data_IF_454815023030
#
_entry.id   IF_454815023030
#
_cell.length_a   1.000
_cell.length_b   1.000
_cell.length_c   1.000
_cell.angle_alpha   90.00
_cell.angle_beta   90.00
_cell.angle_gamma   90.00
#
_symmetry.space_group_name_H-M   'P 1'
#
loop_
_entity.id
_entity.type
_entity.pdbx_description
1 polymer ?
#
# COMPACT_ATOMS: atom_id res chain seq x y z
N UNK A 1 -4.38 30.31 7.79
CA UNK A 1 -3.06 29.44 7.61
C UNK A 1 -2.81 29.78 6.55
N UNK A 2 -1.65 30.69 6.16
CA UNK A 2 -1.23 31.66 4.65
C UNK A 2 -1.03 30.25 3.62
N UNK A 3 -1.70 30.22 2.70
CA UNK A 3 -1.13 29.03 1.29
C UNK A 3 -0.08 29.31 0.92
N UNK A 4 0.56 30.03 1.15
CA UNK A 4 1.98 30.58 1.06
C UNK A 4 2.89 29.88 1.91
N UNK A 5 2.76 29.81 3.33
CA UNK A 5 2.89 29.09 4.20
C UNK A 5 3.19 27.82 4.78
N UNK A 6 2.24 27.62 4.21
CA UNK A 6 1.84 25.78 4.10
C UNK A 6 2.33 24.66 2.60
N UNK A 7 2.49 25.74 1.34
CA UNK A 7 3.45 25.61 0.13
C UNK A 7 4.96 25.31 0.76
N UNK A 8 5.18 26.11 1.62
CA UNK A 8 6.60 26.34 2.41
C UNK A 8 6.79 25.16 3.06
N UNK A 9 6.16 24.69 4.06
CA UNK A 9 6.27 23.59 5.27
C UNK A 9 6.59 22.82 4.26
N UNK A 10 5.07 22.13 3.48
CA UNK A 10 5.16 20.92 2.79
C UNK A 10 6.22 20.80 1.50
N UNK A 11 7.19 21.71 1.06
CA UNK A 11 8.28 21.53 -0.11
C UNK A 11 9.38 21.70 0.82
N UNK A 12 9.68 22.41 1.74
CA UNK A 12 10.79 21.72 2.70
C UNK A 12 10.79 20.67 3.58
N UNK A 13 9.65 20.19 3.55
CA UNK A 13 9.32 18.84 4.28
C UNK A 13 9.57 17.50 3.02
N UNK A 14 9.19 17.97 1.91
CA UNK A 14 9.34 16.99 0.76
C UNK A 14 10.73 17.02 0.44
N UNK A 15 11.51 17.90 0.45
CA UNK A 15 13.30 18.74 0.34
C UNK A 15 14.17 18.19 0.95
N UNK A 16 13.32 18.34 2.36
CA UNK A 16 14.26 17.73 3.97
C UNK A 16 14.39 16.19 3.72
N UNK A 17 12.96 15.69 3.52
CA UNK A 17 13.01 13.81 3.24
C UNK A 17 13.85 13.52 1.87
N UNK A 18 13.66 14.42 0.98
CA UNK A 18 14.39 13.86 -0.36
C UNK A 18 16.10 14.04 -0.21
N UNK A 19 16.50 15.34 0.60
CA UNK A 19 17.82 15.52 1.36
C UNK A 19 18.54 14.00 2.44
N UNK A 20 18.04 13.93 3.12
CA UNK A 20 18.03 12.62 4.26
C UNK A 20 17.91 11.84 3.52
N UNK A 21 17.20 11.26 2.54
CA UNK A 21 17.12 9.88 1.58
C UNK A 21 18.33 9.86 0.76
N UNK A 22 18.42 10.99 0.20
CA UNK A 22 20.06 10.70 -1.07
C UNK A 22 20.68 10.88 -0.28
N UNK A 23 21.55 11.62 0.76
CA UNK A 23 22.88 11.37 1.60
C UNK A 23 22.77 9.61 2.15
N UNK A 24 21.72 8.88 1.80
CA UNK A 24 21.29 7.53 2.79
C UNK A 24 21.98 6.61 1.50
N UNK A 25 22.17 7.00 -0.03
CA UNK A 25 22.78 5.65 -1.04
C UNK A 25 21.36 5.27 -1.57
N UNK A 26 20.13 5.72 -0.96
CA UNK A 26 19.09 5.14 -1.73
C UNK A 26 18.92 5.89 -3.21
N UNK A 27 18.48 4.45 -4.42
CA UNK A 27 18.07 4.65 -5.26
C UNK A 27 16.50 4.05 -5.92
N UNK A 28 16.16 4.54 -6.92
CA UNK A 28 14.67 4.26 -7.26
C UNK A 28 15.41 2.66 -8.07
N UNK A 29 14.75 1.73 -7.99
CA UNK A 29 14.78 0.68 -8.26
C UNK A 29 13.47 -0.32 -8.85
N UNK A 30 12.52 0.50 -8.93
CA UNK A 30 10.89 0.53 -10.21
C UNK A 30 10.02 2.21 -9.32
N UNK A 31 9.92 2.05 -10.76
CA UNK A 31 8.37 3.35 -10.47
C UNK A 31 7.64 3.23 -11.27
N UNK A 32 6.74 3.46 -11.18
CA UNK A 32 5.13 3.05 -12.04
C UNK A 32 4.95 4.30 -12.58
N UNK A 33 5.86 4.73 -14.19
CA UNK A 33 5.67 5.72 -14.59
C UNK A 33 6.20 4.78 -16.47
N UNK A 34 5.33 5.45 -16.99
CA UNK A 34 5.40 4.99 -18.63
C UNK A 34 5.55 3.55 -19.15
N UNK A 35 4.55 2.89 -18.41
CA UNK A 35 4.33 1.44 -19.20
C UNK A 35 5.00 0.42 -18.04
N UNK A 36 5.40 0.68 -16.85
CA UNK A 36 6.54 -0.25 -16.03
C UNK A 36 5.81 -1.86 -16.13
N UNK A 37 6.54 -2.45 -15.84
CA UNK A 37 6.25 -3.96 -16.21
C UNK A 37 5.60 -4.51 -14.97
N UNK A 38 4.28 -5.39 -14.90
CA UNK A 38 3.57 -5.89 -13.79
C UNK A 38 4.94 -6.71 -13.07
N UNK A 39 4.95 -6.64 -12.30
CA UNK A 39 5.81 -7.47 -10.90
C UNK A 39 5.13 -8.50 -10.80
N UNK A 40 5.53 -9.52 -10.17
CA UNK A 40 4.95 -11.17 -9.97
C UNK A 40 5.69 -12.05 -8.55
N UNK A 41 4.37 -12.04 -7.48
CA UNK A 41 5.13 -13.21 -6.55
C UNK A 41 4.24 -14.65 -6.91
N UNK A 42 5.00 -15.91 -7.32
CA UNK A 42 4.47 -17.01 -7.75
C UNK A 42 4.22 -17.56 -6.43
N UNK A 43 5.43 -17.34 -5.41
CA UNK A 43 4.18 -18.40 -3.86
C UNK A 43 2.82 -17.86 -3.37
N UNK A 44 2.80 -16.75 -3.46
CA UNK A 44 1.92 -16.07 -3.27
C UNK A 44 0.94 -15.82 -4.00
N UNK A 45 1.04 -15.74 -5.73
CA UNK A 45 0.09 -15.97 -6.66
C UNK A 45 -0.55 -14.48 -6.64
N UNK A 46 0.60 -13.64 -6.40
CA UNK A 46 -0.15 -11.81 -6.70
C UNK A 46 0.73 -11.05 -7.42
N UNK A 47 0.23 -10.66 -8.37
CA UNK A 47 1.02 -9.64 -9.24
C UNK A 47 0.55 -7.86 -8.95
N UNK A 48 1.32 -6.90 -9.77
CA UNK A 48 0.94 -5.53 -9.77
C UNK A 48 1.71 -4.71 -10.17
N UNK A 49 1.80 -3.36 -10.06
CA UNK A 49 2.32 -2.42 -9.90
C UNK A 49 2.79 -1.39 -8.85
N UNK A 50 3.70 -1.46 -7.81
CA UNK A 50 3.76 -0.70 -6.84
C UNK A 50 4.14 0.76 -7.33
N UNK A 51 3.47 2.32 -6.48
CA UNK A 51 3.91 3.38 -7.42
C UNK A 51 5.38 3.33 -7.48
N UNK A 52 6.12 2.97 -6.19
CA UNK A 52 8.04 3.05 -6.09
C UNK A 52 8.00 2.22 -5.31
N UNK A 53 9.58 1.92 -5.90
CA UNK A 53 10.40 0.70 -5.03
C UNK A 53 11.76 1.69 -4.62
N UNK A 54 12.17 1.50 -3.89
CA UNK A 54 13.48 2.22 -3.35
C UNK A 54 14.46 0.70 -2.72
N UNK A 55 15.92 0.65 -3.41
CA UNK A 55 16.62 0.12 -3.06
C UNK A 55 18.01 0.75 -2.48
N UNK A 56 18.85 0.59 -1.08
CA UNK A 56 19.82 0.69 -0.62
C UNK A 56 20.60 -0.58 -0.46
N UNK A 57 21.80 -0.19 0.01
CA UNK A 57 23.41 -1.66 -0.02
C UNK A 57 22.47 -2.70 0.91
N UNK A 58 21.29 -2.00 1.69
CA UNK A 58 21.07 -3.63 2.68
C UNK A 58 19.21 -4.01 2.67
N UNK A 59 19.01 -3.01 2.11
CA UNK A 59 17.34 -2.98 2.62
C UNK A 59 16.86 -2.01 1.36
N UNK A 60 15.21 -2.89 0.96
CA UNK A 60 14.36 -2.31 0.38
C UNK A 60 13.02 -1.91 0.81
N UNK A 61 12.56 -0.36 0.46
CA UNK A 61 11.32 0.14 0.85
C UNK A 61 10.49 0.15 -0.74
N UNK A 62 9.14 -0.10 -0.10
CA UNK A 62 8.33 0.37 -0.88
C UNK A 62 7.28 1.26 -0.43
N UNK A 63 6.82 2.45 -1.67
CA UNK A 63 6.04 3.37 -1.39
C UNK A 63 4.76 3.25 -2.51
N UNK A 64 3.68 3.57 -1.63
CA UNK A 64 2.02 3.37 -2.19
C UNK A 64 1.53 4.79 -1.60
N UNK A 65 1.15 5.54 -2.72
CA UNK A 65 0.54 6.74 -3.06
C UNK A 65 -0.87 6.64 -2.93
N UNK A 66 -1.34 7.63 -2.12
CA UNK A 66 -2.79 7.73 -2.28
C UNK A 66 -3.09 9.45 -2.36
N UNK A 67 -4.13 9.27 -3.52
CA UNK A 67 -4.90 10.58 -3.99
C UNK A 67 -5.91 11.11 -2.85
N UNK A 68 -6.26 10.63 -1.80
CA UNK A 68 -7.21 10.65 -0.54
C UNK A 68 -6.32 11.50 0.17
N UNK A 69 -7.26 12.44 1.20
CA UNK A 69 -6.48 12.73 2.60
C UNK A 69 -7.42 11.69 3.50
N UNK A 70 -6.35 12.06 4.40
CA UNK A 70 -7.37 10.56 5.70
C UNK A 70 -7.29 11.53 6.96
N UNK A 71 -7.95 11.11 8.00
CA UNK A 71 -8.50 11.82 8.87
C UNK A 71 -7.09 12.25 9.77
N UNK A 72 -7.33 13.26 10.85
CA UNK A 72 -6.12 14.09 11.58
C UNK A 72 -5.83 12.61 12.74
N UNK A 73 -6.45 12.02 13.05
CA UNK A 73 -6.89 11.79 14.17
C UNK A 73 -6.57 9.90 13.64
N UNK A 74 -6.81 9.53 12.73
CA UNK A 74 -6.34 8.21 12.62
C UNK A 74 -4.80 8.35 13.05
N UNK A 75 -4.56 6.97 13.30
CA UNK A 75 -3.45 6.65 13.75
C UNK A 75 -2.69 5.57 12.91
N UNK A 76 -3.22 4.94 11.96
CA UNK A 76 -2.72 3.49 10.72
C UNK A 76 -3.78 4.12 9.45
N UNK A 77 -2.71 3.45 8.38
CA UNK A 77 -3.27 3.61 7.46
C UNK A 77 -4.90 2.78 7.21
N UNK A 78 -5.49 3.09 6.39
CA UNK A 78 -6.96 2.30 6.25
C UNK A 78 -6.17 0.76 6.31
N UNK A 79 -6.89 -0.16 6.45
CA UNK A 79 -6.68 -2.28 6.87
C UNK A 79 -6.40 -2.50 5.12
N UNK A 80 -7.04 -1.30 4.37
CA UNK A 80 -6.93 -2.10 2.51
C UNK A 80 -5.99 -1.88 2.00
N UNK A 81 -5.72 0.01 2.11
CA UNK A 81 -4.17 0.19 1.29
C UNK A 81 -2.78 -0.24 2.25
N UNK A 82 -3.09 -0.89 3.95
CA UNK A 82 -1.53 -1.54 4.26
C UNK A 82 -1.47 -2.98 3.71
N UNK A 83 -2.86 -3.86 3.36
CA UNK A 83 -2.79 -4.84 2.69
C UNK A 83 -2.23 -4.88 1.37
N UNK A 84 -2.37 -3.79 0.60
CA UNK A 84 -2.04 -3.56 -0.72
C UNK A 84 -0.65 -3.57 -0.93
N UNK A 85 0.25 -2.37 0.40
CA UNK A 85 1.20 -2.24 0.53
C UNK A 85 2.01 -3.29 1.20
N UNK A 86 1.37 -4.54 1.87
CA UNK A 86 2.27 -5.51 2.06
C UNK A 86 2.12 -6.93 0.52
N UNK A 87 0.97 -6.60 -0.08
CA UNK A 87 1.23 -7.29 -1.51
C UNK A 87 2.28 -6.80 -2.12
N UNK A 88 2.76 -5.74 -1.93
CA UNK A 88 3.97 -5.00 -2.96
C UNK A 88 5.05 -5.24 -1.82
N UNK A 89 5.13 -5.15 -0.52
CA UNK A 89 6.09 -5.21 0.22
C UNK A 89 6.60 -7.07 -0.19
N UNK A 90 5.91 -7.88 -0.32
CA UNK A 90 6.30 -9.49 -0.78
C UNK A 90 6.70 -9.80 -1.90
N UNK A 91 5.96 -9.06 -3.06
CA UNK A 91 6.56 -9.04 -4.41
C UNK A 91 7.91 -8.35 -4.44
N UNK A 92 8.27 -6.84 -3.94
CA UNK A 92 9.26 -6.29 -3.84
C UNK A 92 10.79 -7.12 -2.62
N UNK A 93 10.35 -7.99 -1.99
CA UNK A 93 10.98 -9.29 -1.62
C UNK A 93 11.56 -10.10 -2.27
N UNK A 94 10.63 -10.67 -3.38
CA UNK A 94 10.78 -11.49 -4.40
C UNK A 94 12.29 -10.88 -5.45
N UNK A 95 11.76 -9.64 -5.83
CA UNK A 95 12.21 -8.92 -6.96
C UNK A 95 13.65 -8.59 -6.40
N UNK A 96 13.71 -7.70 -5.20
CA UNK A 96 14.96 -6.63 -4.91
C UNK A 96 15.47 -7.48 -3.84
N UNK A 97 15.53 -8.07 -3.00
CA UNK A 97 15.88 -8.47 -1.97
C UNK A 97 15.33 -8.05 -0.52
N UNK A 98 15.99 -8.29 0.84
CA UNK A 98 15.34 -8.01 1.82
C UNK A 98 14.59 -6.83 2.13
N UNK A 99 13.50 -6.84 2.63
CA UNK A 99 12.27 -5.34 2.56
C UNK A 99 12.32 -5.04 4.17
N UNK A 100 12.19 -4.41 4.68
CA UNK A 100 12.05 -3.93 6.16
C UNK A 100 10.24 -3.24 6.23
N UNK A 101 10.04 -2.56 5.46
CA UNK A 101 8.95 -1.67 5.54
C UNK A 101 8.37 -0.87 4.24
N UNK A 102 7.41 -0.37 4.13
CA UNK A 102 7.63 0.63 3.09
C UNK A 102 6.29 1.87 3.74
N UNK A 103 6.47 2.57 2.91
CA UNK A 103 4.77 3.55 3.49
C UNK A 103 3.51 4.02 2.22
N UNK A 104 2.64 4.45 3.14
CA UNK A 104 1.41 4.56 2.48
C UNK A 104 1.46 6.02 2.78
N UNK A 105 1.09 6.86 1.56
CA UNK A 105 1.71 8.23 1.63
C UNK A 105 0.20 8.45 0.98
N UNK A 106 -0.40 9.54 2.36
CA UNK A 106 -1.76 10.22 1.65
C UNK A 106 -1.62 11.53 1.30
N UNK A 107 -2.06 12.17 1.26
CA UNK A 107 -2.38 13.62 0.36
C UNK A 107 -1.31 14.74 1.55
N UNK A 108 -2.17 14.10 3.14
CA UNK A 108 -1.81 15.21 4.07
C UNK A 108 -0.67 14.20 4.88
N UNK A 109 -0.57 12.98 4.69
CA UNK A 109 0.56 12.37 5.80
C UNK A 109 0.54 10.63 5.42
N UNK A 110 2.08 10.41 5.90
CA UNK A 110 2.33 9.01 5.35
C UNK A 110 2.61 8.02 7.07
N UNK A 111 2.41 6.84 6.59
CA UNK A 111 2.65 6.14 7.21
C UNK A 111 3.55 4.93 7.21
N UNK A 112 4.31 4.80 8.27
CA UNK A 112 5.64 3.46 7.85
C UNK A 112 5.04 2.50 8.40
N UNK A 113 5.19 1.48 7.78
CA UNK A 113 4.26 -0.05 7.87
C UNK A 113 5.64 -0.91 8.00
N UNK A 114 6.35 -1.94 8.86
CA UNK A 114 6.84 -2.62 9.39
C UNK A 114 6.76 -3.69 8.32
N UNK A 115 7.55 -4.39 7.40
CA UNK A 115 7.50 -5.84 6.96
C UNK A 115 7.82 -6.82 7.68
N UNK A 116 6.72 -7.12 9.33
CA UNK A 116 7.50 -8.25 9.97
C UNK A 116 6.24 -9.27 9.96
N UNK A 117 6.80 -10.54 10.71
CA UNK A 117 6.36 -11.79 10.16
C UNK A 117 4.46 -11.52 10.81
N UNK A 118 3.99 -10.82 11.35
CA UNK A 118 2.39 -10.52 11.90
C UNK A 118 1.93 -10.25 10.66
N UNK A 119 2.18 -8.97 9.67
CA UNK A 119 1.83 -8.54 8.64
C UNK A 119 1.74 -9.90 7.42
N UNK A 120 2.90 -10.44 7.51
CA UNK A 120 3.25 -11.21 6.45
C UNK A 120 2.47 -12.82 6.80
N UNK A 121 1.97 -13.07 8.21
CA UNK A 121 1.03 -13.88 8.14
C UNK A 121 -0.51 -13.05 8.08
N UNK A 122 -0.64 -11.65 8.37
CA UNK A 122 -2.23 -11.57 7.48
C UNK A 122 -2.37 -10.77 6.11
N UNK A 123 -0.79 -11.18 5.89
CA UNK A 123 -1.50 -11.32 4.42
C UNK A 123 -1.60 -12.48 3.26
N UNK A 124 -1.08 -13.83 4.12
CA UNK A 124 -1.12 -14.91 3.63
C UNK A 124 -2.73 -15.46 3.69
N UNK A 125 -2.99 -14.59 4.82
CA UNK A 125 -4.39 -15.34 5.37
C UNK A 125 -5.55 -14.80 4.35
N UNK A 126 -5.38 -13.42 4.11
CA UNK A 126 -5.95 -12.80 3.43
C UNK A 126 -6.14 -13.13 1.71
N UNK A 127 -4.81 -13.57 1.20
CA UNK A 127 -4.80 -14.09 -0.03
C UNK A 127 -5.63 -15.35 -0.09
N UNK A 128 -5.31 -16.11 1.27
CA UNK A 128 -6.06 -17.80 1.34
C UNK A 128 -7.68 -17.42 1.04
N UNK A 129 -8.03 -16.31 2.06
CA UNK A 129 -9.89 -15.81 2.02
C UNK A 129 -10.10 -15.34 0.36
N UNK A 130 -9.37 -15.08 0.12
CA UNK A 130 -9.75 -14.10 -1.57
C UNK A 130 -9.60 -15.58 -2.66
N UNK A 131 -8.86 -16.81 -2.42
CA UNK A 131 -8.20 -18.50 -2.96
C UNK A 131 -9.97 -18.97 -2.88
N UNK A 132 -10.19 -18.92 -1.45
CA UNK A 132 -11.11 -19.88 -0.58
C UNK A 132 -12.85 -19.05 -1.53
N UNK A 133 -13.08 -17.53 -1.82
CA UNK A 133 -13.80 -17.07 -2.38
C UNK A 133 -13.95 -17.75 -4.09
N UNK A 134 -13.38 -17.14 -4.45
CA UNK A 134 -12.75 -17.75 -6.00
C UNK A 134 -13.34 -19.27 -6.14
N UNK A 135 -13.29 -20.31 -5.28
CA UNK A 135 -13.76 -21.83 -5.24
C UNK A 135 -15.28 -21.93 -4.58
N UNK A 136 -15.90 -20.64 -5.00
CA UNK A 136 -17.12 -20.43 -4.27
C UNK A 136 -18.00 -20.52 -2.93
N UNK A 137 -16.66 -20.85 -2.32
CA UNK A 137 -16.71 -20.62 -0.57
C UNK A 137 -17.58 -19.78 0.17
N UNK A 138 -18.85 -19.98 0.77
CA UNK A 138 -19.60 -18.87 1.25
C UNK A 138 -18.11 -18.00 2.47
N UNK A 139 -18.41 -17.42 1.80
CA UNK A 139 -17.39 -16.12 2.65
C UNK A 139 -18.17 -15.18 3.94
N UNK A 140 -17.85 -15.51 5.32
CA UNK A 140 -18.87 -14.34 6.17
C UNK A 140 -17.97 -12.94 5.71
N UNK A 141 -19.27 -12.29 5.45
CA UNK A 141 -18.59 -10.82 5.18
C UNK A 141 -19.37 -9.86 6.27
N UNK A 142 -18.68 -9.04 7.10
CA UNK A 142 -19.58 -8.02 7.73
C UNK A 142 -19.88 -6.60 7.25
N UNK A 143 -21.08 -6.32 6.93
CA UNK A 143 -21.59 -5.54 5.62
C UNK A 143 -20.98 -4.13 6.36
N UNK A 144 -20.01 -2.88 6.06
CA UNK A 144 -19.59 -1.89 6.02
C UNK A 144 -20.85 -0.84 5.53
N UNK A 145 -21.66 0.19 5.76
CA UNK A 145 -22.81 0.99 5.47
C UNK A 145 -21.32 1.74 4.54
N UNK A 146 -20.54 2.03 4.50
CA UNK A 146 -19.75 3.32 3.86
C UNK A 146 -19.39 2.86 2.59
N UNK A 147 -18.79 1.23 2.75
CA UNK A 147 -18.57 0.25 1.50
C UNK A 147 -19.41 -0.48 1.10
N UNK A 148 -20.67 -0.60 1.54
CA UNK A 148 -21.58 -0.97 0.81
C UNK A 148 -22.48 -0.23 -0.38
N UNK A 149 -22.76 1.45 0.05
CA UNK A 149 -23.37 2.10 -0.76
C UNK A 149 -22.47 2.73 -1.77
N UNK A 150 -20.83 2.68 -1.51
CA UNK A 150 -20.29 2.67 -2.85
C UNK A 150 -20.15 1.42 -4.06
N UNK A 151 -20.29 0.66 -3.38
CA UNK A 151 -19.94 -0.88 -3.88
C UNK A 151 -21.30 -1.27 -5.33
N UNK A 152 -20.77 -1.14 -6.37
CA UNK A 152 -21.34 -1.68 -7.84
C UNK A 152 -22.01 -2.31 -7.72
N UNK A 153 -21.89 -3.50 -7.18
CA UNK A 153 -22.37 -4.83 -6.86
C UNK A 153 -23.62 -4.50 -5.98
N UNK A 154 -24.06 -3.43 -5.38
CA UNK A 154 -24.96 -3.37 -3.94
C UNK A 154 -26.18 -4.18 -4.46
N UNK A 155 -26.71 -3.05 -5.51
CA UNK A 155 -28.17 -3.66 -6.12
C UNK A 155 -28.37 -4.30 -7.17
N UNK A 156 -27.54 -5.04 -7.87
CA UNK A 156 -27.17 -5.89 -9.10
C UNK A 156 -27.15 -7.33 -8.59
N UNK A 157 -26.19 -7.61 -7.82
CA UNK A 157 -25.99 -9.05 -7.12
C UNK A 157 -25.78 -9.43 -5.91
N UNK A 158 -25.60 -8.17 -4.66
CA UNK A 158 -25.40 -8.64 -3.21
C UNK A 158 -26.91 -8.60 -2.95
N UNK A 159 -26.86 -10.02 -2.29
CA UNK A 159 -27.80 -10.32 -1.08
C UNK A 159 -27.56 -9.46 0.39
N UNK A 160 -26.65 -9.74 0.70
CA UNK A 160 -25.68 -8.89 2.37
C UNK A 160 -26.15 -7.18 2.36
N UNK A 161 -25.84 -6.20 1.48
CA UNK A 161 -26.19 -5.01 1.58
C UNK A 161 -27.38 -4.52 1.22
N UNK A 162 -28.29 -5.26 0.68
CA UNK A 162 -29.84 -4.39 0.50
C UNK A 162 -30.11 -3.58 1.55
#
# INVERSE_FOLDING_TARGET
MDITLYFIIVTASVLGFLYVFRKGGNFIVYEDINGAQTLKDEEFRIEGKPDQILKNRRFVTVIEVKSKFIPNNQQSPYAGDRMQLAAYMKIAENHFGKVKGGYVSYKNRSFYVPWNWFLKRELKRTIRQMEDAETGKQMKVKPQKQKCYACIYRDRICKIAK
#
